data_IF_673361512838
#
_entry.id   IF_673361512838
#
_cell.length_a   1.000
_cell.length_b   1.000
_cell.length_c   1.000
_cell.angle_alpha   90.00
_cell.angle_beta   90.00
_cell.angle_gamma   90.00
#
_symmetry.space_group_name_H-M   'P 1'
#
loop_
_entity.id
_entity.type
_entity.pdbx_description
1 polymer ?
#
# COMPACT_ATOMS: atom_id res chain seq x y z
N UNK A 1 -1.48 -4.49 8.10
CA UNK A 1 -1.44 -6.14 8.05
C UNK A 1 0.01 -6.27 7.89
N UNK A 2 0.74 -7.40 8.22
CA UNK A 2 1.93 -7.89 8.16
C UNK A 2 1.57 -9.35 8.46
N UNK A 3 1.93 -10.03 7.42
CA UNK A 3 1.56 -11.57 7.25
C UNK A 3 2.09 -12.48 5.60
N UNK A 4 0.89 -13.75 5.21
CA UNK A 4 1.02 -14.04 3.87
C UNK A 4 -0.25 -13.26 3.05
N UNK A 5 0.01 -13.16 2.48
CA UNK A 5 -1.05 -13.50 1.06
C UNK A 5 -1.14 -14.37 -0.21
N UNK A 6 -1.90 -14.31 -0.30
CA UNK A 6 -2.26 -15.36 -2.16
C UNK A 6 -3.15 -15.33 -2.71
N UNK A 7 -3.21 -15.51 -3.79
CA UNK A 7 -3.69 -15.33 -5.26
C UNK A 7 -5.13 -16.50 -5.53
N UNK A 8 -6.40 -16.34 -5.71
CA UNK A 8 -7.42 -17.28 -6.17
C UNK A 8 -7.69 -16.69 -8.20
N UNK A 9 -7.68 -17.70 -8.41
CA UNK A 9 -7.74 -17.54 -10.51
C UNK A 9 -9.29 -17.42 -10.18
N UNK A 10 -10.11 -16.91 -10.86
CA UNK A 10 -11.43 -17.16 -10.92
C UNK A 10 -11.93 -17.55 -12.33
N UNK A 11 -12.99 -18.51 -11.73
CA UNK A 11 -13.34 -19.31 -13.11
C UNK A 11 -13.86 -18.80 -14.10
N UNK A 12 -14.46 -17.51 -14.31
CA UNK A 12 -14.43 -16.55 -15.56
C UNK A 12 -13.53 -15.58 -16.01
N UNK A 13 -11.66 -16.02 -15.54
CA UNK A 13 -10.69 -14.83 -16.12
C UNK A 13 -10.54 -13.93 -14.55
N UNK A 14 -9.61 -13.66 -14.52
CA UNK A 14 -9.16 -12.56 -13.54
C UNK A 14 -9.05 -13.37 -12.38
N UNK A 15 -8.38 -12.57 -11.67
CA UNK A 15 -7.88 -13.09 -10.04
C UNK A 15 -8.30 -12.38 -8.83
N UNK A 16 -8.18 -12.66 -7.79
CA UNK A 16 -8.45 -12.31 -6.58
C UNK A 16 -7.62 -12.82 -5.17
N UNK A 17 -7.53 -11.36 -4.54
CA UNK A 17 -5.95 -11.87 -3.75
C UNK A 17 -7.08 -11.29 -2.20
N UNK A 18 -6.19 -12.70 -1.65
CA UNK A 18 -6.22 -12.34 0.02
C UNK A 18 -5.33 -12.05 1.27
N UNK A 19 -5.67 -11.79 2.25
CA UNK A 19 -5.00 -11.60 2.87
C UNK A 19 -5.57 -12.98 4.23
N UNK A 20 -3.95 -13.67 4.61
CA UNK A 20 -4.51 -14.75 4.88
C UNK A 20 -4.11 -14.51 6.54
N UNK A 21 -5.26 -14.62 7.47
CA UNK A 21 -5.18 -14.39 8.92
C UNK A 21 -4.30 -15.51 9.59
N UNK A 22 -3.92 -15.86 10.84
CA UNK A 22 -3.08 -16.67 11.75
C UNK A 22 -3.95 -17.94 11.21
N UNK A 23 -5.70 -17.87 11.66
CA UNK A 23 -6.16 -19.22 11.36
C UNK A 23 -6.81 -19.33 10.02
N UNK A 24 -6.23 -18.79 9.09
CA UNK A 24 -7.01 -18.88 7.52
C UNK A 24 -6.32 -19.75 7.30
N UNK A 25 -6.56 -20.36 6.26
CA UNK A 25 -6.18 -21.75 5.17
C UNK A 25 -5.78 -21.30 3.57
N UNK A 26 -4.49 -21.89 3.09
CA UNK A 26 -4.78 -21.16 1.96
C UNK A 26 -5.23 -22.70 0.97
N UNK A 27 -5.87 -23.69 1.37
CA UNK A 27 -6.63 -24.42 0.76
C UNK A 27 -8.25 -24.04 0.76
N UNK A 28 -8.42 -23.20 1.38
CA UNK A 28 -9.92 -22.61 1.14
C UNK A 28 -9.89 -20.66 1.20
N UNK A 29 -9.34 -20.38 0.77
CA UNK A 29 -9.00 -18.63 0.98
C UNK A 29 -10.56 -17.51 0.79
N UNK A 30 -11.32 -18.75 0.42
CA UNK A 30 -12.64 -17.89 0.15
C UNK A 30 -13.52 -17.83 1.91
N UNK A 31 -13.33 -18.94 2.71
CA UNK A 31 -14.00 -18.71 3.72
C UNK A 31 -13.19 -18.55 4.66
N UNK A 32 -11.54 -18.36 4.33
CA UNK A 32 -10.97 -18.87 5.59
C UNK A 32 -9.70 -17.37 5.55
N UNK A 33 -10.23 -16.23 4.69
CA UNK A 33 -8.91 -15.42 4.56
C UNK A 33 -10.23 -14.05 4.10
N UNK A 34 -9.36 -12.99 4.23
CA UNK A 34 -10.01 -11.69 4.03
C UNK A 34 -9.49 -11.34 2.07
N UNK A 35 -10.85 -11.12 1.55
CA UNK A 35 -10.50 -10.64 -0.02
C UNK A 35 -10.15 -9.13 0.01
N UNK A 36 -9.71 -9.05 -1.40
CA UNK A 36 -8.70 -7.18 -1.44
C UNK A 36 -10.86 -6.52 -1.68
N UNK A 37 -12.01 -7.48 -1.93
CA UNK A 37 -12.64 -6.90 -2.51
C UNK A 37 -13.38 -6.28 -0.97
N UNK A 38 -13.39 -7.17 0.04
CA UNK A 38 -13.93 -7.22 1.01
C UNK A 38 -13.02 -5.89 1.83
N UNK A 39 -11.94 -5.65 2.01
CA UNK A 39 -11.27 -4.79 2.49
C UNK A 39 -11.29 -3.41 1.68
N UNK A 40 -11.57 -2.87 0.72
CA UNK A 40 -12.28 -2.22 -0.58
C UNK A 40 -13.94 -1.67 0.28
N UNK A 41 -14.64 -2.99 0.02
CA UNK A 41 -15.92 -2.53 1.24
C UNK A 41 -15.81 -1.69 2.36
N UNK A 42 -15.20 -2.59 2.86
CA UNK A 42 -14.47 -1.89 4.73
C UNK A 42 -14.44 -0.21 4.91
N UNK A 43 -13.08 0.06 3.54
CA UNK A 43 -13.27 1.18 3.37
C UNK A 43 -13.90 2.11 2.66
N UNK A 44 -14.96 1.73 1.96
CA UNK A 44 -16.14 2.26 2.02
C UNK A 44 -17.51 3.00 3.10
N UNK A 45 -17.37 1.67 3.64
CA UNK A 45 -18.47 1.58 5.16
C UNK A 45 -17.31 2.77 6.15
N UNK A 46 -16.49 3.03 6.03
CA UNK A 46 -15.77 3.38 7.44
C UNK A 46 -16.46 5.40 7.10
N UNK A 47 -16.17 5.75 8.33
CA UNK A 47 -16.58 7.39 8.48
C UNK A 47 -15.39 8.47 8.26
N UNK A 48 -14.14 7.39 8.63
CA UNK A 48 -12.83 8.17 8.47
C UNK A 48 -12.61 8.72 7.00
N UNK A 49 -11.96 10.07 7.47
CA UNK A 49 -11.91 11.27 5.99
C UNK A 49 -11.04 9.91 5.45
N UNK A 50 -9.78 9.39 6.07
CA UNK A 50 -8.39 9.04 5.01
C UNK A 50 -8.70 7.98 5.55
N UNK A 51 -8.60 6.73 4.78
CA UNK A 51 -8.44 5.45 4.76
C UNK A 51 -6.97 5.13 4.18
N UNK A 52 -5.65 4.16 4.73
CA UNK A 52 -4.82 3.77 4.04
C UNK A 52 -4.64 2.35 4.74
N UNK A 53 -4.50 1.86 3.60
CA UNK A 53 -3.66 0.12 4.23
C UNK A 53 -2.57 0.06 3.43
N UNK A 54 -1.53 -0.50 4.80
CA UNK A 54 -0.13 -0.66 4.59
C UNK A 54 -0.43 -2.42 4.42
N UNK A 55 -0.06 -3.28 3.61
CA UNK A 55 0.15 -4.55 3.74
C UNK A 55 1.52 -5.10 3.47
N UNK A 56 2.15 -5.31 4.52
CA UNK A 56 3.42 -5.96 4.20
C UNK A 56 3.29 -7.40 4.24
N UNK A 57 2.72 -7.83 2.98
CA UNK A 57 2.55 -8.94 2.41
C UNK A 57 2.63 -9.12 1.09
N UNK A 58 3.38 -10.13 0.42
CA UNK A 58 2.86 -10.21 -1.21
C UNK A 58 1.79 -11.12 -1.59
N UNK A 59 1.12 -10.50 -2.39
CA UNK A 59 -0.18 -11.08 -3.23
C UNK A 59 -0.31 -10.29 -4.60
N UNK A 60 -0.50 -11.13 -5.78
CA UNK A 60 -1.34 -10.51 -6.64
C UNK A 60 -2.89 -10.07 -6.64
N UNK A 61 -3.21 -9.14 -7.54
CA UNK A 61 -4.79 -9.31 -8.04
C UNK A 61 -4.89 -7.53 -7.24
N UNK A 62 -3.94 -6.49 -6.96
CA UNK A 62 -4.63 -5.17 -7.24
C UNK A 62 -5.29 -4.49 -7.63
N UNK A 63 -6.47 -4.48 -7.36
CA UNK A 63 -7.52 -3.98 -8.66
C UNK A 63 -7.93 -2.79 -8.08
N UNK A 64 -6.55 -1.84 -8.34
CA UNK A 64 -6.20 -0.33 -8.31
C UNK A 64 -7.29 0.63 -8.97
N UNK A 65 -7.94 1.22 -8.61
CA UNK A 65 -8.86 2.51 -9.73
C UNK A 65 -7.94 3.55 -9.37
N UNK A 66 -7.22 3.64 -10.55
CA UNK A 66 -6.27 5.23 -10.66
C UNK A 66 -4.77 4.76 -10.97
N UNK A 67 -4.10 5.89 -11.75
CA UNK A 67 -2.81 5.93 -11.74
C UNK A 67 -1.88 6.89 -10.81
N UNK A 68 -0.89 6.67 -11.11
CA UNK A 68 -0.20 7.27 -10.10
C UNK A 68 -0.24 9.20 -10.85
N UNK A 69 -0.41 9.93 -9.83
CA UNK A 69 -0.78 11.33 -10.30
C UNK A 69 1.21 11.51 -9.89
N UNK A 70 1.35 12.86 -11.18
CA UNK A 70 2.55 13.10 -10.71
C UNK A 70 2.44 14.39 -9.37
N UNK A 71 3.84 14.71 -8.54
CA UNK A 71 3.89 15.05 -7.69
C UNK A 71 3.87 16.70 -8.04
N UNK A 72 3.41 17.46 -7.49
CA UNK A 72 2.58 18.67 -7.77
C UNK A 72 3.67 20.03 -7.47
N UNK A 73 4.30 20.78 -8.39
CA UNK A 73 5.38 21.65 -7.71
C UNK A 73 5.01 22.60 -6.60
N UNK A 74 3.74 23.17 -6.74
CA UNK A 74 2.99 24.18 -5.92
C UNK A 74 1.97 23.62 -5.13
N UNK A 75 2.96 23.85 -3.62
CA UNK A 75 2.55 22.68 -2.52
C UNK A 75 1.36 23.11 -1.80
N UNK A 76 0.77 24.37 -1.10
CA UNK A 76 -0.07 25.04 -0.28
C UNK A 76 -1.40 24.36 -0.53
N UNK A 77 -1.72 24.99 -2.38
CA UNK A 77 -3.07 25.08 -2.71
C UNK A 77 -3.14 23.27 -2.96
N UNK A 78 -2.08 22.79 -3.08
CA UNK A 78 -2.59 21.57 -3.90
C UNK A 78 -2.76 20.57 -2.41
N UNK A 79 -1.84 20.85 -1.61
CA UNK A 79 -2.21 19.93 -0.03
C UNK A 79 -3.29 20.18 0.37
N UNK A 80 -3.99 21.56 1.10
CA UNK A 80 -5.33 22.18 1.23
C UNK A 80 -6.34 21.67 -0.07
N UNK A 81 -5.96 21.17 -0.96
CA UNK A 81 -7.13 20.83 -1.68
C UNK A 81 -7.46 19.33 -1.39
N UNK A 82 -6.27 18.35 -1.62
CA UNK A 82 -6.51 17.01 -1.46
C UNK A 82 -6.70 16.31 0.57
N UNK A 83 -6.87 17.24 1.60
CA UNK A 83 -6.68 17.00 2.38
C UNK A 83 -8.18 17.28 2.63
N UNK A 84 -8.65 17.97 1.81
CA UNK A 84 -10.42 18.20 2.11
C UNK A 84 -11.46 16.74 1.48
N UNK A 85 -10.74 16.19 0.73
CA UNK A 85 -11.36 14.96 -0.39
C UNK A 85 -11.14 13.72 0.58
N UNK A 86 -11.73 12.73 0.39
CA UNK A 86 -11.86 11.69 0.83
C UNK A 86 -10.91 10.95 0.40
N UNK A 87 -9.76 9.79 0.97
CA UNK A 87 -8.52 9.20 0.57
C UNK A 87 -9.13 7.50 0.62
N UNK A 88 -9.03 6.66 0.03
CA UNK A 88 -9.02 5.42 -0.18
C UNK A 88 -8.24 4.84 -0.59
N UNK A 89 -6.73 4.58 0.09
CA UNK A 89 -5.61 4.09 -0.51
C UNK A 89 -4.75 2.80 0.15
N UNK A 90 -3.85 2.35 -1.03
CA UNK A 90 -3.36 1.22 -0.36
C UNK A 90 -2.33 0.77 -0.75
N UNK A 91 -1.10 0.49 -0.10
CA UNK A 91 0.34 0.18 -0.58
C UNK A 91 0.34 -1.24 -0.30
N UNK A 92 0.83 -1.64 -1.18
CA UNK A 92 1.66 -3.75 -0.80
C UNK A 92 2.97 -3.83 -0.84
N UNK A 93 3.76 -4.46 0.12
CA UNK A 93 4.60 -4.57 0.22
C UNK A 93 5.29 -5.39 -1.02
N UNK A 94 4.94 -6.40 -1.81
CA UNK A 94 4.99 -6.54 -3.41
C UNK A 94 4.29 -7.11 -4.32
N UNK A 95 3.97 -7.43 -5.53
CA UNK A 95 3.29 -8.26 -6.30
C UNK A 95 3.00 -9.83 -6.49
N UNK A 96 2.64 -10.17 -7.47
CA UNK A 96 2.32 -11.52 -7.41
C UNK A 96 3.47 -12.22 -7.94
N UNK A 97 3.60 -13.42 -6.89
CA UNK A 97 4.76 -14.33 -7.27
C UNK A 97 6.32 -13.80 -6.37
N UNK A 98 6.15 -12.08 -5.82
CA UNK A 98 6.62 -11.97 -5.12
C UNK A 98 6.94 -12.22 -3.42
N UNK A 99 8.36 -12.69 -3.10
CA UNK A 99 8.21 -12.88 -1.94
C UNK A 99 8.78 -11.82 -1.40
N UNK A 100 7.72 -11.28 0.15
CA UNK A 100 8.57 -10.77 1.25
C UNK A 100 10.12 -10.97 1.93
N UNK A 101 10.70 -9.95 1.81
CA UNK A 101 11.79 -10.28 2.38
C UNK A 101 12.24 -9.90 3.82
N UNK A 102 12.64 -11.02 4.67
CA UNK A 102 12.77 -10.43 5.86
C UNK A 102 14.61 -10.82 5.73
N UNK A 103 14.87 -9.60 5.89
CA UNK A 103 16.25 -9.42 6.51
C UNK A 103 16.37 -9.57 8.10
N UNK A 104 17.00 -11.46 8.44
CA UNK A 104 17.42 -11.16 9.93
C UNK A 104 18.03 -9.86 10.44
N UNK A 105 19.04 -9.66 9.99
CA UNK A 105 20.05 -8.64 10.48
C UNK A 105 19.03 -7.24 10.58
N UNK A 106 18.05 -7.37 10.49
CA UNK A 106 16.89 -5.41 10.20
C UNK A 106 15.96 -5.87 11.54
N UNK A 107 15.70 -7.39 11.91
CA UNK A 107 14.54 -7.77 12.48
C UNK A 107 12.73 -7.13 12.34
N UNK A 108 13.07 -6.81 10.70
CA UNK A 108 11.59 -6.76 10.24
C UNK A 108 12.09 -6.74 8.83
N UNK A 109 10.93 -6.93 8.20
CA UNK A 109 10.85 -6.57 6.32
C UNK A 109 11.46 -5.70 5.95
N UNK A 110 12.01 -5.94 4.96
CA UNK A 110 12.63 -4.70 3.94
C UNK A 110 11.52 -3.47 3.42
N UNK A 111 10.07 -4.07 3.26
CA UNK A 111 8.88 -2.93 3.45
C UNK A 111 9.15 -2.36 4.67
N UNK A 112 8.79 -2.96 5.66
CA UNK A 112 8.72 -2.08 7.32
C UNK A 112 9.72 -1.65 7.34
N UNK A 113 11.10 -2.00 7.00
CA UNK A 113 12.20 -0.64 7.83
C UNK A 113 11.86 -0.05 6.98
N UNK A 114 11.67 0.51 5.22
CA UNK A 114 11.66 1.56 4.84
C UNK A 114 10.45 2.23 5.09
N UNK A 115 9.86 1.61 5.54
CA UNK A 115 8.23 2.60 6.18
C UNK A 115 8.60 3.65 7.20
N UNK A 116 9.28 2.96 7.92
CA UNK A 116 9.51 3.81 8.97
C UNK A 116 10.62 4.41 8.74
N UNK A 117 11.69 4.29 7.74
CA UNK A 117 12.83 5.55 7.45
C UNK A 117 11.86 6.38 6.83
N UNK A 118 10.97 6.30 5.68
CA UNK A 118 10.54 7.14 4.95
C UNK A 118 9.49 7.98 5.67
N UNK A 119 8.53 7.72 6.94
CA UNK A 119 7.80 8.34 7.60
C UNK A 119 8.34 9.20 8.77
N UNK A 120 9.64 8.10 9.66
CA UNK A 120 10.50 8.57 10.74
C UNK A 120 11.28 9.98 10.70
N UNK A 121 12.35 9.38 9.33
CA UNK A 121 13.21 9.66 9.31
C UNK A 121 12.88 10.68 8.12
N UNK A 122 11.94 11.00 7.63
CA UNK A 122 10.95 12.09 6.47
C UNK A 122 11.62 11.76 5.27
N UNK A 123 12.63 10.51 4.83
CA UNK A 123 12.55 10.16 3.54
C UNK A 123 11.72 10.21 2.25
N UNK A 124 10.87 10.01 2.93
CA UNK A 124 9.42 9.86 1.57
C UNK A 124 9.19 11.76 1.45
N UNK A 125 9.57 12.67 1.82
CA UNK A 125 9.17 13.71 1.62
C UNK A 125 10.07 14.36 0.30
N UNK A 126 9.37 13.82 -0.33
CA UNK A 126 10.30 14.07 -1.96
C UNK A 126 10.84 15.20 -2.36
N UNK A 127 9.56 16.17 -2.42
CA UNK A 127 9.83 17.85 -2.57
C UNK A 127 9.99 18.57 -1.74
N UNK A 128 10.62 18.43 -0.32
CA UNK A 128 10.70 19.25 1.18
C UNK A 128 9.62 19.71 1.16
N UNK A 129 8.83 19.72 1.82
CA UNK A 129 7.70 20.41 1.90
C UNK A 129 7.31 20.69 3.45
N UNK A 130 7.95 19.74 3.71
CA UNK A 130 7.21 19.24 5.46
C UNK A 130 6.15 18.58 5.12
N UNK A 131 5.42 17.96 4.26
CA UNK A 131 4.46 17.18 3.82
C UNK A 131 4.74 15.61 3.26
N UNK A 132 4.70 14.45 3.44
CA UNK A 132 4.52 13.33 2.92
C UNK A 132 3.10 12.76 2.72
N UNK A 133 2.75 12.76 1.48
CA UNK A 133 1.74 12.46 0.73
C UNK A 133 1.58 10.79 0.50
N UNK A 134 0.70 10.05 0.17
CA UNK A 134 0.10 9.01 0.04
C UNK A 134 0.81 8.08 -0.93
N UNK A 135 0.87 9.37 -2.38
CA UNK A 135 1.88 8.85 -3.31
C UNK A 135 3.07 9.16 -3.48
N UNK A 136 3.91 10.25 -2.48
CA UNK A 136 5.28 10.31 -2.19
C UNK A 136 5.99 8.86 -1.27
N UNK A 137 5.36 8.98 -0.55
CA UNK A 137 5.19 7.33 0.52
C UNK A 137 5.65 6.46 -0.08
N UNK A 138 4.39 6.32 -1.38
CA UNK A 138 4.33 4.93 -2.80
C UNK A 138 5.55 4.98 -3.54
N UNK A 139 6.09 5.99 -4.22
CA UNK A 139 7.09 6.12 -4.88
C UNK A 139 8.19 5.89 -3.85
N UNK A 140 8.48 6.57 -2.56
CA UNK A 140 10.06 6.73 -2.22
C UNK A 140 9.97 4.77 -1.90
N UNK A 141 8.50 3.98 -1.36
CA UNK A 141 8.84 3.05 -0.99
C UNK A 141 8.98 2.08 -2.03
N UNK A 142 8.58 2.21 -3.66
CA UNK A 142 8.68 1.51 -4.30
C UNK A 142 10.61 1.11 -5.01
N UNK A 143 11.26 2.67 -4.90
CA UNK A 143 12.08 2.75 -5.09
C UNK A 143 13.55 1.66 -4.24
N UNK A 144 13.05 2.14 -3.01
CA UNK A 144 13.88 1.85 -1.85
C UNK A 144 14.20 0.11 -1.71
N UNK A 145 12.64 -0.41 -1.49
CA UNK A 145 12.29 -1.68 -1.21
C UNK A 145 12.68 -2.74 -2.48
N UNK A 146 12.42 -2.19 -4.01
CA UNK A 146 13.09 -2.59 -4.47
C UNK A 146 14.63 -3.04 -5.03
N UNK A 147 15.29 -1.87 -4.58
CA UNK A 147 16.88 -1.98 -4.13
C UNK A 147 17.41 -2.80 -3.42
N UNK A 148 16.37 -2.45 -2.10
CA UNK A 148 17.16 -3.33 -0.82
C UNK A 148 17.02 -4.60 -0.99
N UNK A 149 16.14 -5.06 -1.49
CA UNK A 149 15.57 -6.64 -1.95
C UNK A 149 15.94 -6.95 -3.23
N UNK A 150 17.31 -6.15 -3.98
CA UNK A 150 17.70 -7.07 -5.02
C UNK A 150 16.68 -6.75 -6.07
N UNK A 151 15.78 -6.10 -6.31
CA UNK A 151 14.77 -6.53 -7.13
C UNK A 151 13.59 -7.64 -7.07
N UNK A 152 13.93 -7.95 -5.76
CA UNK A 152 12.97 -9.37 -5.54
C UNK A 152 11.70 -8.80 -5.18
N UNK A 153 11.51 -7.78 -4.73
CA UNK A 153 10.47 -7.48 -3.98
C UNK A 153 9.85 -6.20 -4.55
N UNK A 154 8.87 -5.60 -5.05
CA UNK A 154 8.37 -3.99 -5.66
C UNK A 154 6.93 -3.64 -5.28
N UNK A 155 6.60 -2.81 -4.36
CA UNK A 155 5.61 -2.40 -3.67
C UNK A 155 4.92 -1.97 -4.90
N UNK A 156 3.34 -1.82 -4.28
CA UNK A 156 2.50 -1.35 -5.38
C UNK A 156 1.60 -0.31 -4.48
N UNK A 157 1.06 0.69 -5.10
CA UNK A 157 0.56 1.71 -4.81
C UNK A 157 -0.90 1.45 -5.49
N UNK A 158 -1.97 1.93 -4.78
CA UNK A 158 -3.05 1.94 -5.76
C UNK A 158 -4.62 2.99 -4.85
N UNK A 159 -5.40 3.56 -5.35
CA UNK A 159 -6.71 3.78 -4.74
C UNK A 159 -8.04 2.61 -4.80
N UNK A 160 -8.34 2.92 -4.06
CA UNK A 160 -10.01 2.08 -3.78
C UNK A 160 -11.02 2.25 -3.76
N UNK A 161 -11.01 3.86 -4.46
CA UNK A 161 -12.19 4.49 -4.91
C UNK A 161 -11.83 5.69 -5.97
N UNK A 162 -12.92 6.12 -6.54
CA UNK A 162 -12.78 7.44 -7.15
C UNK A 162 -12.34 8.51 -6.79
N UNK A 163 -12.08 8.73 -5.31
CA UNK A 163 -12.20 9.53 -4.17
C UNK A 163 -10.58 10.14 -4.77
N UNK A 164 -10.77 11.69 -4.98
CA UNK A 164 -9.34 12.37 -5.20
C UNK A 164 -8.68 12.78 -4.02
N UNK A 165 -8.89 12.66 -2.49
CA UNK A 165 -8.29 12.81 -1.51
C UNK A 165 -7.02 12.10 -1.12
N UNK A 166 -5.68 12.65 -0.59
CA UNK A 166 -4.75 11.70 -0.56
C UNK A 166 -4.52 11.93 0.93
N UNK A 167 -3.62 10.45 1.77
CA UNK A 167 -3.30 10.31 3.40
C UNK A 167 -1.72 11.09 3.22
N UNK A 168 -1.88 12.20 4.19
CA UNK A 168 -1.02 13.60 4.65
C UNK A 168 -0.31 12.97 5.81
N UNK A 169 0.88 12.79 6.06
CA UNK A 169 2.07 12.73 7.02
C UNK A 169 2.44 14.46 6.64
N UNK A 170 2.71 14.72 8.15
CA UNK A 170 3.78 15.66 8.29
C UNK A 170 4.91 15.46 8.67
N UNK A 171 5.82 15.73 7.94
CA UNK A 171 7.40 15.65 7.95
C UNK A 171 7.67 16.04 9.46
N UNK A 172 8.43 15.44 9.78
CA UNK A 172 9.69 15.86 11.42
C UNK A 172 10.88 16.49 10.76
#
# INVERSE_FOLDING_TARGET
>A
FAGHGDTMELPGGGEMGYLIPVDGSTNDLYLSSIGMAELRNLALMSKAKHVLYLVDACYGGLAAVGTRGLIPTETNNYIDKISKNKARQIITAGGKGEKVLEKSELGHSVFTVNLRRGLQEGNADVNSDGYITGNELAMYLEEKVTNDSENMQTPHYGRMTSDEGEIIFVSS
#
